data_IF_284207350325
#
_entry.id   IF_284207350325
#
_cell.length_a   1.000
_cell.length_b   1.000
_cell.length_c   1.000
_cell.angle_alpha   90.00
_cell.angle_beta   90.00
_cell.angle_gamma   90.00
#
_symmetry.space_group_name_H-M   'P 1'
#
loop_
_entity.id
_entity.type
_entity.pdbx_description
1 polymer ?
#
# COMPACT_ATOMS: atom_id res chain seq x y z
N UNK A 1 -6.71 14.94 -10.61
CA UNK A 1 -5.48 14.38 -11.14
C UNK A 1 -4.56 13.18 -10.40
N UNK A 2 -4.44 12.43 -10.60
CA UNK A 2 -3.96 11.06 -9.61
C UNK A 2 -2.77 11.11 -8.56
N UNK A 3 -2.64 10.51 -7.50
CA UNK A 3 -1.64 10.98 -7.12
C UNK A 3 -1.01 9.51 -6.59
N UNK A 4 0.20 9.42 -7.23
CA UNK A 4 0.72 8.32 -7.07
C UNK A 4 1.82 8.11 -6.24
N UNK A 5 2.23 7.27 -5.30
CA UNK A 5 3.42 6.99 -4.61
C UNK A 5 4.04 5.87 -5.33
N UNK A 6 5.49 5.97 -4.95
CA UNK A 6 6.37 4.90 -4.66
C UNK A 6 6.40 4.18 -3.46
N UNK A 7 7.02 2.76 -4.19
CA UNK A 7 6.96 2.01 -2.78
C UNK A 7 7.71 2.37 -1.55
N UNK A 8 8.71 3.11 -1.78
CA UNK A 8 9.64 4.12 -0.28
C UNK A 8 8.33 4.79 -0.25
N UNK A 9 7.81 5.83 -0.82
CA UNK A 9 6.75 6.70 -0.04
C UNK A 9 5.82 5.89 0.91
N UNK A 10 4.73 4.96 0.27
CA UNK A 10 4.29 4.42 1.07
C UNK A 10 4.97 3.58 1.94
N UNK A 11 5.79 3.25 2.03
CA UNK A 11 6.41 2.49 3.52
C UNK A 11 6.77 3.81 4.31
N UNK A 12 7.10 4.76 4.08
CA UNK A 12 7.21 5.30 4.61
C UNK A 12 5.71 6.25 5.57
N UNK A 13 5.02 5.91 4.66
CA UNK A 13 3.54 6.36 5.50
C UNK A 13 2.86 5.75 6.33
N UNK A 14 3.41 3.99 6.01
CA UNK A 14 2.64 3.36 7.43
C UNK A 14 4.29 2.65 8.10
N UNK A 15 4.92 3.57 7.69
CA UNK A 15 6.55 2.92 8.64
C UNK A 15 6.58 1.92 8.97
N UNK A 16 6.36 1.46 7.25
CA UNK A 16 7.00 0.10 7.09
C UNK A 16 8.26 -0.27 6.26
N UNK A 17 9.05 -1.25 5.95
CA UNK A 17 10.00 -1.33 5.57
C UNK A 17 10.16 -1.52 3.93
N UNK A 18 10.46 -1.15 3.04
CA UNK A 18 9.82 -1.37 1.62
C UNK A 18 10.35 -2.82 1.33
N UNK A 19 10.44 -3.59 1.91
CA UNK A 19 10.87 -5.03 1.76
C UNK A 19 9.60 -5.97 1.98
N UNK A 20 9.26 -5.28 3.05
CA UNK A 20 7.59 -6.09 3.28
C UNK A 20 6.46 -5.43 2.48
N UNK A 21 7.01 -4.55 2.08
CA UNK A 21 5.43 -4.37 0.72
C UNK A 21 6.12 -4.97 -0.35
N UNK A 22 7.39 -5.67 -1.02
CA UNK A 22 7.73 -6.38 -1.52
C UNK A 22 7.26 -7.64 -1.70
N UNK A 23 7.32 -8.54 -0.25
CA UNK A 23 6.65 -9.35 0.25
C UNK A 23 5.49 -9.21 -0.13
N UNK A 24 4.75 -8.76 0.25
CA UNK A 24 3.26 -8.43 0.19
C UNK A 24 2.83 -8.51 -1.09
N UNK A 25 3.42 -8.27 -1.54
CA UNK A 25 3.40 -8.25 -3.64
C UNK A 25 3.36 -9.51 -3.83
N UNK A 26 4.61 -10.12 -3.55
CA UNK A 26 4.92 -11.51 -3.67
C UNK A 26 3.54 -12.36 -3.11
N UNK A 27 3.08 -12.05 -2.06
CA UNK A 27 1.72 -12.61 -1.89
C UNK A 27 0.66 -12.70 -1.77
N UNK A 28 0.43 -11.71 -2.37
CA UNK A 28 -0.94 -11.29 -3.11
C UNK A 28 -1.77 -10.73 -1.35
N UNK A 29 -0.81 -9.81 -0.77
CA UNK A 29 -1.35 -8.83 0.03
C UNK A 29 -0.94 -7.06 -0.20
N UNK A 30 -1.90 -6.72 0.76
CA UNK A 30 -1.75 -5.60 0.68
C UNK A 30 -2.58 -5.06 -0.65
N UNK A 31 -2.32 -3.29 -0.91
CA UNK A 31 -3.19 -2.81 -1.99
C UNK A 31 -2.94 -3.05 -2.93
N UNK A 32 -3.95 -2.33 -4.41
CA UNK A 32 -3.44 -2.77 -5.33
C UNK A 32 -2.30 -2.00 -5.99
N UNK A 33 -1.65 -2.23 -7.24
CA UNK A 33 -0.27 -1.19 -7.44
C UNK A 33 -0.65 -1.79 -8.73
N UNK A 34 0.42 -0.61 -9.78
CA UNK A 34 0.71 -0.72 -11.03
C UNK A 34 2.14 -0.96 -11.24
N UNK A 35 2.05 -1.98 -11.74
CA UNK A 35 3.90 -1.73 -12.81
C UNK A 35 3.58 -0.98 -13.87
N UNK A 36 4.19 0.17 -13.86
CA UNK A 36 4.86 0.61 -15.07
C UNK A 36 6.21 0.93 -15.18
N UNK A 37 6.76 0.51 -16.34
CA UNK A 37 7.98 0.11 -16.91
C UNK A 37 9.27 -0.18 -15.73
N UNK A 38 8.25 -1.04 -15.12
CA UNK A 38 9.60 -1.90 -14.02
C UNK A 38 9.45 -1.13 -12.90
N UNK A 39 8.86 0.12 -12.70
CA UNK A 39 8.62 0.56 -11.56
C UNK A 39 7.16 0.25 -10.66
N UNK A 40 6.95 0.14 -9.40
CA UNK A 40 5.68 -0.41 -9.04
C UNK A 40 5.56 0.85 -8.57
N UNK A 41 4.06 1.83 -8.47
CA UNK A 41 3.65 2.72 -7.83
C UNK A 41 2.11 2.19 -7.49
N UNK A 42 1.76 2.68 -6.44
CA UNK A 42 0.57 2.76 -5.83
C UNK A 42 -0.55 4.26 -5.77
N UNK A 43 -1.62 3.92 -6.42
CA UNK A 43 -2.53 4.67 -6.53
C UNK A 43 -3.63 5.15 -5.15
N UNK A 44 -3.23 6.51 -5.14
CA UNK A 44 -3.57 6.69 -3.55
C UNK A 44 -4.86 6.41 -2.98
N UNK A 45 -6.46 6.45 -4.22
CA UNK A 45 -7.36 5.52 -4.00
C UNK A 45 -7.74 4.34 -3.37
N UNK A 46 -6.24 3.75 -4.14
CA UNK A 46 -6.02 2.14 -3.88
C UNK A 46 -5.56 1.75 -2.13
N UNK A 47 -4.73 3.08 -2.17
CA UNK A 47 -4.25 2.86 -0.58
C UNK A 47 -5.09 3.16 -0.20
N UNK A 48 -6.14 4.59 0.09
CA UNK A 48 -7.06 4.68 1.60
C UNK A 48 -7.99 3.91 1.27
N UNK A 49 -8.10 3.22 0.12
CA UNK A 49 -9.30 1.91 0.69
C UNK A 49 -8.70 0.71 1.77
N UNK A 50 -7.47 0.41 1.03
CA UNK A 50 -6.66 -0.55 1.54
C UNK A 50 -6.82 -0.01 3.37
N UNK A 51 -6.85 0.85 3.27
CA UNK A 51 -6.54 1.39 4.95
C UNK A 51 -7.86 1.26 5.47
N UNK A 52 -8.88 1.77 5.09
CA UNK A 52 -10.38 1.84 5.23
C UNK A 52 -10.27 0.52 5.69
N UNK A 53 -10.36 -0.71 5.15
CA UNK A 53 -10.51 -2.28 5.12
C UNK A 53 -9.77 -2.78 6.50
N UNK A 54 -8.72 -2.29 6.67
CA UNK A 54 -8.00 -2.31 7.71
C UNK A 54 -8.53 -1.78 8.99
N UNK A 55 -8.89 -0.65 9.02
CA UNK A 55 -9.28 0.42 9.99
C UNK A 55 -11.20 -0.39 10.50
N UNK A 56 -11.44 -1.30 9.52
CA UNK A 56 -12.59 -1.72 9.97
C UNK A 56 -12.15 -2.65 11.09
N UNK A 57 -11.32 -3.66 10.03
CA UNK A 57 -11.15 -4.86 11.13
C UNK A 57 -10.10 -4.87 12.92
N UNK A 58 -10.17 -3.78 12.89
CA UNK A 58 -9.56 -2.89 14.30
C UNK A 58 -10.52 -2.37 14.58
N UNK A 59 -11.72 -2.10 14.71
CA UNK A 59 -12.23 -1.34 15.10
C UNK A 59 -13.08 -1.71 16.72
N UNK A 60 -12.61 -0.89 17.38
CA UNK A 60 -12.59 -1.32 19.08
C UNK A 60 -11.51 -1.78 19.88
N UNK A 61 -10.56 -2.42 19.24
CA UNK A 61 -9.97 -3.69 19.32
C UNK A 61 -8.79 -2.81 20.20
N UNK A 62 -8.30 -1.70 19.52
CA UNK A 62 -7.25 -0.60 20.65
C UNK A 62 -7.37 -0.04 21.43
#
# INVERSE_FOLDING_TARGET
MDTHLTQQQLAVRWNLSARTLERWRRTGQGPRYLKLNGRVAYRLPDIEEFELARLREHTGIE
#
